data_IF_193911175613
#
_entry.id   IF_193911175613
#
_cell.length_a   1.000
_cell.length_b   1.000
_cell.length_c   1.000
_cell.angle_alpha   90.00
_cell.angle_beta   90.00
_cell.angle_gamma   90.00
#
_symmetry.space_group_name_H-M   'P 1'
#
loop_
_entity.id
_entity.type
_entity.pdbx_description
1 polymer ?
#
# COMPACT_ATOMS: atom_id res chain seq x y z
N UNK A 1 -1.69 -3.88 17.19
CA UNK A 1 -2.46 -4.41 16.21
C UNK A 1 -3.31 -3.92 15.10
N UNK A 2 -3.81 -2.71 15.11
CA UNK A 2 -4.60 -1.38 13.91
C UNK A 2 -3.79 -1.44 12.63
N UNK A 3 -2.34 -1.30 12.78
CA UNK A 3 -1.35 -1.00 12.09
C UNK A 3 -1.41 -1.69 11.16
N UNK A 4 -1.35 -3.40 11.32
CA UNK A 4 -0.88 -4.41 10.17
C UNK A 4 -2.56 -4.53 9.34
N UNK A 5 -3.57 -4.24 10.20
CA UNK A 5 -5.07 -4.58 9.49
C UNK A 5 -5.16 -3.90 8.25
N UNK A 6 -4.81 -1.99 8.57
CA UNK A 6 -4.80 -1.34 7.01
C UNK A 6 -4.10 -1.50 5.86
N UNK A 7 -2.44 -1.99 6.29
CA UNK A 7 -1.78 -2.84 5.34
C UNK A 7 -2.25 -3.64 4.36
N UNK A 8 -2.94 -4.64 5.70
CA UNK A 8 -3.26 -5.98 4.70
C UNK A 8 -4.87 -5.83 3.72
N UNK A 9 -5.68 -4.99 4.39
CA UNK A 9 -6.65 -4.71 3.90
C UNK A 9 -6.44 -3.95 2.25
N UNK A 10 -5.59 -3.09 2.19
CA UNK A 10 -4.88 -2.38 1.24
C UNK A 10 -4.53 -3.44 -0.13
N UNK A 11 -3.57 -4.85 0.27
CA UNK A 11 -2.70 -5.75 -0.55
C UNK A 11 -3.65 -6.35 -0.95
N UNK A 12 -4.89 -6.55 -0.04
CA UNK A 12 -6.14 -7.26 -0.80
C UNK A 12 -7.02 -6.41 -1.53
N UNK A 13 -7.51 -5.03 -1.61
CA UNK A 13 -7.81 -4.66 -2.56
C UNK A 13 -6.65 -4.43 -3.60
N UNK A 14 -5.66 -3.99 -3.69
CA UNK A 14 -4.64 -4.25 -4.41
C UNK A 14 -4.79 -5.14 -5.62
N UNK A 15 -4.79 -6.07 -5.13
CA UNK A 15 -4.69 -7.18 -5.69
C UNK A 15 -5.60 -7.70 -6.51
N UNK A 16 -7.28 -7.22 -5.95
CA UNK A 16 -9.03 -7.38 -6.61
C UNK A 16 -8.93 -6.06 -7.80
N UNK A 17 -8.71 -4.82 -7.69
CA UNK A 17 -8.75 -4.08 -8.37
C UNK A 17 -7.25 -3.72 -9.55
N UNK A 18 -6.26 -4.60 -9.23
CA UNK A 18 -4.56 -4.10 -10.06
C UNK A 18 -4.15 -3.44 -9.64
N UNK A 19 -2.63 -3.46 -9.59
CA UNK A 19 -1.50 -2.52 -9.44
C UNK A 19 -1.50 -1.46 -10.62
N UNK A 20 -2.65 -1.43 -11.04
CA UNK A 20 -2.33 0.23 -12.13
C UNK A 20 -3.16 1.06 -11.42
N UNK A 21 -4.26 0.08 -10.96
CA UNK A 21 -5.61 1.36 -10.13
C UNK A 21 -4.75 1.60 -8.90
N UNK A 22 -3.90 1.33 -8.26
CA UNK A 22 -3.55 1.66 -7.04
C UNK A 22 -2.40 2.82 -7.48
N UNK A 23 -1.53 2.58 -8.60
CA UNK A 23 -0.77 4.28 -8.63
C UNK A 23 -1.26 5.34 -8.30
N UNK A 24 -2.47 5.62 -9.11
CA UNK A 24 -2.71 7.43 -8.78
C UNK A 24 -2.99 7.65 -6.85
N UNK A 25 -3.27 6.82 -6.19
CA UNK A 25 -3.53 6.58 -4.66
C UNK A 25 -2.01 7.04 -4.23
N UNK A 26 -1.46 6.07 -4.71
CA UNK A 26 0.35 5.99 -4.77
C UNK A 26 1.20 7.14 -4.51
N UNK A 27 0.70 7.98 -5.88
CA UNK A 27 1.27 9.42 -6.31
C UNK A 27 0.34 10.31 -5.36
N UNK A 28 -0.88 10.17 -4.96
CA UNK A 28 -0.91 11.87 -4.09
C UNK A 28 -0.38 11.43 -2.61
N UNK A 29 -0.74 10.10 -2.19
CA UNK A 29 -0.51 10.06 -0.10
C UNK A 29 1.16 10.26 -0.93
N UNK A 30 2.19 10.03 -1.46
CA UNK A 30 3.63 10.40 -1.57
C UNK A 30 3.49 12.01 -2.22
N UNK A 31 3.35 11.97 -2.98
CA UNK A 31 3.11 13.74 -2.75
C UNK A 31 2.04 14.84 -2.06
N UNK A 32 1.70 13.93 -0.93
CA UNK A 32 0.75 14.77 -0.03
C UNK A 32 1.90 16.09 0.73
N UNK A 33 1.85 17.25 0.38
CA UNK A 33 2.65 17.99 2.05
C UNK A 33 1.77 18.20 3.15
N UNK A 34 0.69 17.96 3.26
CA UNK A 34 -0.22 18.38 4.11
C UNK A 34 0.05 17.76 6.03
N UNK A 35 0.34 16.45 5.34
CA UNK A 35 0.86 15.10 6.95
C UNK A 35 2.03 14.44 5.95
N UNK A 36 2.87 14.59 7.42
CA UNK A 36 3.87 13.79 7.16
C UNK A 36 3.71 12.18 7.44
N UNK A 37 2.47 11.96 7.95
CA UNK A 37 2.36 10.89 8.28
C UNK A 37 1.02 9.82 7.59
N UNK A 38 1.22 10.94 6.43
CA UNK A 38 0.31 10.47 5.43
C UNK A 38 1.30 9.42 4.34
N UNK A 39 2.34 10.65 4.26
CA UNK A 39 3.66 9.85 3.45
C UNK A 39 4.08 8.66 4.35
N UNK A 40 4.78 8.69 5.32
CA UNK A 40 4.91 7.55 6.24
C UNK A 40 3.73 6.53 5.85
N UNK A 41 2.72 6.82 5.97
CA UNK A 41 1.45 5.68 5.80
C UNK A 41 1.83 4.92 4.45
N UNK A 42 1.74 5.91 3.18
CA UNK A 42 2.15 5.74 1.75
C UNK A 42 3.16 4.60 1.58
N UNK A 43 4.43 4.76 2.68
CA UNK A 43 5.26 4.02 2.01
C UNK A 43 5.66 2.45 3.06
N UNK A 44 4.60 2.69 4.52
CA UNK A 44 4.71 1.35 5.17
C UNK A 44 3.20 0.64 3.77
N UNK A 45 2.53 0.82 3.00
CA UNK A 45 1.22 0.10 2.40
C UNK A 45 1.91 -0.39 1.67
N UNK A 46 3.21 0.16 0.88
CA UNK A 46 3.83 -0.14 -0.62
C UNK A 46 4.72 -1.15 -0.15
N UNK A 47 5.23 -1.21 1.14
CA UNK A 47 6.05 -2.21 1.60
C UNK A 47 5.55 -3.21 2.02
N UNK A 48 4.30 -3.77 2.41
CA UNK A 48 3.33 -4.45 3.07
C UNK A 48 2.50 -5.03 1.69
N UNK A 49 2.44 -4.15 0.84
CA UNK A 49 2.43 -4.89 -0.77
C UNK A 49 3.07 -5.54 -1.35
N UNK A 50 4.61 -5.20 -1.49
CA UNK A 50 5.73 -5.67 -1.81
C UNK A 50 5.87 -7.04 -1.38
N UNK A 51 5.74 -7.38 0.12
CA UNK A 51 5.91 -8.07 0.82
C UNK A 51 5.07 -9.32 0.58
N UNK A 52 3.68 -9.11 0.51
CA UNK A 52 2.79 -10.01 0.34
C UNK A 52 2.61 -10.55 -1.21
N UNK A 53 2.91 -9.84 -2.36
CA UNK A 53 3.25 -9.87 -3.60
C UNK A 53 4.49 -10.65 -4.04
N UNK A 54 5.45 -10.67 -2.95
CA UNK A 54 7.04 -11.36 -2.94
C UNK A 54 6.21 -12.96 -2.74
N UNK A 55 4.95 -13.13 -1.41
CA UNK A 55 4.77 -14.03 -0.74
C UNK A 55 3.64 -15.10 -2.21
N UNK A 56 3.56 -14.21 -2.85
CA UNK A 56 2.94 -14.69 -4.28
C UNK A 56 3.25 -15.01 -5.39
N UNK A 57 4.58 -14.51 -5.12
CA UNK A 57 5.27 -15.13 -6.81
C UNK A 57 6.39 -16.16 -6.26
N UNK A 58 6.28 -16.97 -5.16
CA UNK A 58 6.60 -17.80 -4.71
C UNK A 58 6.23 -19.00 -4.36
N UNK A 59 4.60 -18.59 -4.87
CA UNK A 59 3.88 -19.90 -4.90
C UNK A 59 3.57 -19.90 -6.75
#
# INVERSE_FOLDING_TARGET
YVRNTRAHAFSIVASALGIPAFLPFLKTVCHSKKSWQARHRGVCTIQQIAIMMGCVVLL
#
